data_IF_674973122824
#
_entry.id   IF_674973122824
#
_cell.length_a   1.000
_cell.length_b   1.000
_cell.length_c   1.000
_cell.angle_alpha   90.00
_cell.angle_beta   90.00
_cell.angle_gamma   90.00
#
_symmetry.space_group_name_H-M   'P 1'
#
loop_
_entity.id
_entity.type
_entity.pdbx_description
1 polymer ?
#
# COMPACT_ATOMS: atom_id res chain seq x y z
N UNK A 1 11.64 2.09 13.70
CA UNK A 1 11.20 1.46 12.99
C UNK A 1 10.98 2.02 11.03
N UNK A 2 10.74 1.39 10.09
CA UNK A 2 10.60 2.06 8.79
C UNK A 2 9.31 2.27 8.70
N UNK A 3 8.52 3.27 7.58
CA UNK A 3 7.45 3.48 7.52
C UNK A 3 7.60 3.20 5.61
N UNK A 4 6.46 1.99 5.06
CA UNK A 4 6.54 2.08 3.35
C UNK A 4 5.21 2.35 3.14
N UNK A 5 5.24 2.88 2.04
CA UNK A 5 4.00 2.49 0.68
C UNK A 5 4.66 1.58 -0.33
N UNK A 6 3.51 1.33 -1.17
CA UNK A 6 3.56 0.37 -1.81
C UNK A 6 2.58 1.16 -3.46
N UNK A 7 3.37 1.54 -4.12
CA UNK A 7 2.67 2.02 -5.48
C UNK A 7 2.79 1.02 -6.71
N UNK A 8 1.27 0.81 -7.17
CA UNK A 8 1.10 0.39 -8.25
C UNK A 8 1.11 -1.38 -7.15
N UNK A 9 -0.15 -1.57 -7.77
CA UNK A 9 -0.38 -3.43 -6.53
C UNK A 9 -1.17 -4.08 -7.63
N UNK A 10 -0.13 -4.86 -8.94
CA UNK A 10 0.17 -5.47 -9.55
C UNK A 10 0.45 -6.96 -8.40
N UNK A 11 0.54 -8.26 -9.22
CA UNK A 11 1.01 -8.98 -8.31
C UNK A 11 2.34 -9.03 -7.85
N UNK A 12 3.48 -8.35 -8.45
CA UNK A 12 4.46 -7.73 -7.75
C UNK A 12 4.53 -7.08 -6.53
N UNK A 13 3.69 -5.73 -6.64
CA UNK A 13 2.84 -4.92 -5.76
C UNK A 13 2.48 -5.32 -4.85
N UNK A 14 1.60 -6.53 -5.20
CA UNK A 14 0.90 -7.59 -3.78
C UNK A 14 1.86 -8.01 -2.83
N UNK A 15 2.78 -8.75 -3.58
CA UNK A 15 3.75 -9.32 -2.83
C UNK A 15 5.25 -8.44 -2.30
N UNK A 16 4.85 -7.16 -2.55
CA UNK A 16 5.56 -6.31 -1.39
C UNK A 16 4.83 -5.59 -0.02
N UNK A 17 3.17 -5.52 -0.80
CA UNK A 17 2.75 -5.36 0.13
C UNK A 17 2.57 -6.09 1.60
N UNK A 18 2.28 -7.75 1.20
CA UNK A 18 2.13 -8.66 1.86
C UNK A 18 3.81 -8.68 3.09
N UNK A 19 4.83 -8.34 2.32
CA UNK A 19 6.32 -8.55 2.75
C UNK A 19 6.59 -7.68 3.79
N UNK A 20 5.84 -6.25 3.89
CA UNK A 20 6.21 -4.91 4.35
C UNK A 20 5.14 -5.04 5.74
N UNK A 21 3.86 -5.96 5.47
CA UNK A 21 2.69 -5.98 6.47
C UNK A 21 3.00 -7.21 7.25
N UNK A 22 4.10 -7.96 7.15
CA UNK A 22 4.29 -9.12 7.82
C UNK A 22 5.76 -8.77 8.66
N UNK A 23 6.34 -7.90 8.31
CA UNK A 23 7.92 -7.49 8.92
C UNK A 23 7.77 -6.41 10.03
N UNK A 24 7.92 -7.40 11.08
CA UNK A 24 7.98 -6.40 12.16
C UNK A 24 9.25 -4.69 12.39
N UNK A 25 9.54 -4.83 11.40
CA UNK A 25 10.38 -3.33 11.59
C UNK A 25 9.99 -2.24 10.29
N UNK A 26 9.27 -3.21 9.43
CA UNK A 26 8.66 -2.10 8.85
C UNK A 26 7.35 -2.08 9.04
N UNK A 27 6.80 -0.94 9.08
CA UNK A 27 5.55 -0.57 9.20
C UNK A 27 4.64 -0.30 7.51
N UNK A 28 3.49 -0.96 6.81
CA UNK A 28 2.84 -0.29 5.59
C UNK A 28 2.48 0.72 6.27
N UNK A 29 2.46 1.87 5.59
CA UNK A 29 1.59 3.38 5.85
C UNK A 29 0.78 3.59 4.98
N UNK A 30 0.33 2.86 3.78
CA UNK A 30 -0.64 3.37 2.84
C UNK A 30 -0.09 2.08 1.10
N UNK A 31 -1.25 1.90 0.46
CA UNK A 31 -1.14 1.67 -0.71
C UNK A 31 -1.60 2.01 -1.67
N UNK A 32 -1.00 2.62 -2.82
CA UNK A 32 -1.95 3.32 -3.95
C UNK A 32 -1.75 2.58 -5.64
N UNK A 33 -2.66 2.82 -6.15
CA UNK A 33 -3.16 2.18 -7.36
C UNK A 33 -4.37 3.43 -8.15
N UNK A 34 -4.06 3.13 -9.77
CA UNK A 34 -4.72 4.06 -10.30
C UNK A 34 -5.91 3.21 -10.84
N UNK A 35 -5.90 1.95 -10.20
CA UNK A 35 -7.13 0.89 -10.52
C UNK A 35 -7.61 0.51 -9.22
N UNK A 36 -8.98 1.78 -8.53
CA UNK A 36 -9.15 2.07 -7.44
C UNK A 36 -9.59 0.43 -6.52
N UNK A 37 -10.36 -0.40 -7.94
CA UNK A 37 -10.32 -1.59 -7.09
C UNK A 37 -9.46 -2.49 -7.13
N UNK A 38 -8.13 -2.34 -7.03
CA UNK A 38 -6.79 -2.85 -6.81
C UNK A 38 -6.68 -1.80 -5.10
N UNK A 39 -6.57 -0.99 -5.65
CA UNK A 39 -6.24 0.00 -4.10
C UNK A 39 -7.21 -0.16 -3.01
N UNK A 40 -8.38 -0.49 -3.25
CA UNK A 40 -9.30 -0.75 -2.52
C UNK A 40 -9.57 -1.64 -1.31
N UNK A 41 -9.21 -3.34 -2.59
CA UNK A 41 -9.35 -3.97 -2.00
C UNK A 41 -7.62 -4.42 -1.09
N UNK A 42 -6.55 -3.85 -1.24
CA UNK A 42 -5.29 -4.03 -0.73
C UNK A 42 -5.20 -3.43 0.47
N UNK A 43 -6.08 -2.30 0.72
CA UNK A 43 -6.25 -1.11 1.58
C UNK A 43 -7.32 -1.84 2.53
N UNK A 44 -8.08 -2.67 2.38
CA UNK A 44 -9.12 -3.42 3.37
C UNK A 44 -8.14 -4.54 3.87
N UNK A 45 -7.40 -4.98 2.84
CA UNK A 45 -6.29 -6.31 3.34
C UNK A 45 -5.18 -6.11 4.02
N UNK A 46 -4.79 -5.00 3.99
CA UNK A 46 -3.97 -5.00 4.96
C UNK A 46 -4.13 -3.72 5.97
N UNK A 47 -5.56 -3.08 6.14
CA UNK A 47 -5.60 -2.12 7.48
C UNK A 47 -5.35 -0.75 6.99
N UNK A 48 -4.63 -0.38 5.95
CA UNK A 48 -4.12 0.78 5.63
C UNK A 48 -5.19 1.82 4.44
N UNK A 49 -4.86 2.89 4.76
CA UNK A 49 -5.44 3.57 3.60
C UNK A 49 -4.75 3.61 2.23
N UNK A 50 -5.93 4.15 1.29
CA UNK A 50 -6.22 3.78 0.01
C UNK A 50 -5.78 4.93 -0.52
N UNK A 51 -5.15 5.39 -1.74
CA UNK A 51 -4.26 6.21 -2.40
C UNK A 51 -4.69 5.77 -4.24
N UNK A 52 -5.34 6.68 -5.01
CA UNK A 52 -5.50 6.57 -6.31
C UNK A 52 -4.73 7.35 -6.82
N UNK A 53 -3.76 8.36 -6.48
CA UNK A 53 -3.17 9.12 -7.00
C UNK A 53 -2.03 9.25 -6.01
N UNK A 54 -0.73 9.27 -6.39
CA UNK A 54 0.47 9.48 -5.75
C UNK A 54 1.01 10.69 -5.23
N UNK A 55 0.25 11.55 -5.72
CA UNK A 55 0.13 13.08 -4.71
C UNK A 55 -1.07 13.47 -3.93
N UNK A 56 -2.11 12.64 -4.20
CA UNK A 56 -2.85 12.20 -2.93
C UNK A 56 -1.94 11.73 -1.83
N UNK A 57 -1.35 10.70 -1.99
CA UNK A 57 -0.40 9.61 -1.36
C UNK A 57 0.57 10.58 -0.24
N UNK A 58 1.74 11.51 -1.52
CA UNK A 58 2.87 11.97 -0.42
C UNK A 58 2.02 13.27 0.08
N UNK A 59 0.74 13.83 0.23
CA UNK A 59 0.45 14.99 1.19
C UNK A 59 -0.52 14.20 2.26
N UNK A 60 -0.42 13.09 2.26
CA UNK A 60 -1.27 12.06 3.23
C UNK A 60 0.12 12.31 4.89
#
# INVERSE_FOLDING_TARGET
MLRAVVVGLGPIGNLHARYYGANPQCELAGVCDLVRERADAAAERYGVPAFYDVEDMLRA
#
